data_IF_774014317311
#
_entry.id   IF_774014317311
#
_cell.length_a   1.000
_cell.length_b   1.000
_cell.length_c   1.000
_cell.angle_alpha   90.00
_cell.angle_beta   90.00
_cell.angle_gamma   90.00
#
_symmetry.space_group_name_H-M   'P 1'
#
loop_
_entity.id
_entity.type
_entity.pdbx_description
1 polymer ?
#
# COMPACT_ATOMS: atom_id res chain seq x y z
N UNK A 1 6.36 -14.04 14.29
CA UNK A 1 5.68 -12.83 13.46
C UNK A 1 6.28 -11.31 14.14
N UNK A 2 6.15 -10.45 12.96
CA UNK A 2 6.88 -9.14 13.61
C UNK A 2 5.76 -8.80 14.62
N UNK A 3 6.39 -7.91 15.82
CA UNK A 3 5.77 -7.61 16.78
C UNK A 3 5.26 -6.04 16.50
N UNK A 4 3.89 -5.97 15.96
CA UNK A 4 3.41 -5.08 16.25
C UNK A 4 2.19 -4.46 16.86
N UNK A 5 2.36 -5.12 18.22
CA UNK A 5 1.77 -4.46 19.13
C UNK A 5 1.31 -3.37 19.71
N UNK A 6 2.93 -2.63 19.49
CA UNK A 6 2.36 -1.08 19.78
C UNK A 6 1.60 -0.76 18.78
N UNK A 7 1.83 -0.85 17.62
CA UNK A 7 0.80 -0.39 16.07
C UNK A 7 -0.96 -0.60 16.71
N UNK A 8 -0.83 -2.15 17.31
CA UNK A 8 -2.29 -2.75 17.39
C UNK A 8 -2.92 -1.89 18.39
N UNK A 9 -2.37 -1.68 19.54
CA UNK A 9 -2.52 -0.85 20.80
C UNK A 9 -3.14 0.92 20.38
N UNK A 10 -2.18 1.11 19.23
CA UNK A 10 -2.59 2.02 19.11
C UNK A 10 -3.87 2.70 18.55
N UNK A 11 -4.13 1.29 17.49
CA UNK A 11 -5.63 1.58 16.46
C UNK A 11 -6.79 0.98 17.82
N UNK A 12 -6.33 -0.24 18.74
CA UNK A 12 -7.07 -0.77 19.38
C UNK A 12 -7.56 1.05 20.36
N UNK A 13 -6.63 1.86 21.04
CA UNK A 13 -7.74 2.82 20.97
C UNK A 13 -8.27 3.94 20.65
N UNK A 14 -8.39 3.89 19.14
CA UNK A 14 -9.10 4.67 18.45
C UNK A 14 -10.03 4.06 18.12
N UNK A 15 -10.90 2.77 18.59
CA UNK A 15 -11.65 1.96 18.66
C UNK A 15 -12.42 2.39 20.11
N UNK A 16 -11.88 2.19 20.93
CA UNK A 16 -12.16 2.31 22.49
C UNK A 16 -12.56 3.53 23.13
N UNK A 17 -11.79 4.80 22.14
CA UNK A 17 -12.72 6.19 22.42
C UNK A 17 -13.78 6.43 21.49
N UNK A 18 -14.64 5.36 20.57
CA UNK A 18 -15.59 5.44 19.51
C UNK A 18 -14.91 6.23 18.73
N UNK A 19 -14.06 6.42 18.13
CA UNK A 19 -13.65 6.80 16.96
C UNK A 19 -14.32 6.46 15.21
N UNK A 20 -14.54 7.16 14.53
CA UNK A 20 -14.80 6.52 13.25
C UNK A 20 -13.79 7.03 12.37
N UNK A 21 -12.65 6.24 11.90
CA UNK A 21 -11.57 6.28 10.96
C UNK A 21 -11.51 5.42 10.10
N UNK A 22 -10.03 5.68 9.02
CA UNK A 22 -9.54 5.18 7.95
C UNK A 22 -8.56 4.17 7.86
N UNK A 23 -8.03 3.18 7.62
CA UNK A 23 -6.76 2.74 7.95
C UNK A 23 -6.60 2.60 6.28
N UNK A 24 -6.09 4.13 5.38
CA UNK A 24 -5.43 4.28 4.15
C UNK A 24 -4.37 4.22 3.84
N UNK A 25 -4.16 2.70 3.44
CA UNK A 25 -2.46 2.64 3.09
C UNK A 25 -2.59 1.21 1.65
N UNK A 26 -1.43 1.86 0.84
CA UNK A 26 -1.39 0.44 -0.22
C UNK A 26 -1.77 -0.83 -0.06
N UNK A 27 -2.19 -1.56 -1.27
CA UNK A 27 -2.33 -3.01 -1.29
C UNK A 27 -1.59 -3.53 -0.46
N UNK A 28 -1.46 -4.58 0.35
CA UNK A 28 -0.64 -5.47 0.89
C UNK A 28 0.26 -4.89 1.87
N UNK A 29 -0.20 -3.82 2.64
CA UNK A 29 0.29 -3.20 3.94
C UNK A 29 -0.08 -4.01 5.23
N UNK A 30 -1.00 -5.01 5.30
CA UNK A 30 -1.07 -5.65 6.42
C UNK A 30 -2.80 -5.26 7.30
N UNK A 31 -3.43 -4.22 6.20
CA UNK A 31 -4.66 -3.77 6.72
C UNK A 31 -5.91 -4.97 6.87
N UNK A 32 -5.94 -5.66 6.18
CA UNK A 32 -7.05 -7.31 6.51
C UNK A 32 -6.55 -7.97 7.95
N UNK A 33 -4.90 -7.85 7.95
CA UNK A 33 -4.47 -8.27 8.90
C UNK A 33 -4.61 -7.66 10.71
N UNK A 34 -4.49 -6.58 10.38
CA UNK A 34 -5.04 -5.33 11.56
C UNK A 34 -6.39 -5.48 11.82
N UNK A 35 -7.47 -5.51 10.84
CA UNK A 35 -8.75 -5.78 11.20
C UNK A 35 -9.02 -6.89 11.87
N UNK A 36 -8.15 -8.39 11.48
CA UNK A 36 -8.53 -9.91 12.02
C UNK A 36 -7.75 -9.44 13.54
N UNK A 37 -7.08 -8.47 13.73
CA UNK A 37 -6.39 -8.76 14.84
C UNK A 37 -7.41 -7.90 16.01
N UNK A 38 -8.30 -6.57 15.35
CA UNK A 38 -8.87 -6.05 16.27
C UNK A 38 -10.10 -6.72 16.06
N UNK A 39 -10.51 -7.71 14.99
CA UNK A 39 -11.73 -8.36 15.47
C UNK A 39 -11.64 -9.34 16.58
N UNK A 40 -10.60 -10.12 16.59
CA UNK A 40 -10.13 -10.90 17.70
C UNK A 40 -10.77 -11.15 19.64
N UNK A 41 -9.20 -9.82 19.00
CA UNK A 41 -9.55 -9.20 20.46
C UNK A 41 -11.07 -8.48 20.95
N UNK A 42 -11.82 -7.72 20.27
CA UNK A 42 -13.12 -7.30 20.47
C UNK A 42 -14.08 -8.62 20.66
N UNK A 43 -13.95 -9.72 19.74
CA UNK A 43 -15.27 -10.86 20.33
C UNK A 43 -14.67 -11.29 21.79
N UNK A 44 -13.60 -11.74 21.89
CA UNK A 44 -12.82 -12.08 23.40
C UNK A 44 -13.42 -11.30 24.61
N UNK A 45 -13.63 -10.02 24.48
CA UNK A 45 -14.37 -8.87 24.95
C UNK A 45 -15.74 -8.74 25.26
N UNK A 46 -16.33 -9.33 26.37
CA UNK A 46 -17.47 -9.12 26.57
C UNK A 46 -18.71 -7.96 26.59
N UNK A 47 -17.68 -7.08 27.00
CA UNK A 47 -18.62 -5.73 26.43
C UNK A 47 -18.99 -5.33 25.06
N UNK A 48 -18.22 -5.86 23.82
CA UNK A 48 -17.92 -5.76 22.57
C UNK A 48 -18.56 -6.87 21.72
N UNK A 49 -19.51 -6.18 20.52
CA UNK A 49 -19.94 -6.80 19.44
C UNK A 49 -18.89 -6.65 18.17
N UNK A 50 -17.85 -6.98 17.94
CA UNK A 50 -17.18 -6.46 16.29
C UNK A 50 -18.32 -7.35 15.13
N UNK A 51 -18.53 -6.45 14.06
CA UNK A 51 -19.16 -6.75 12.94
C UNK A 51 -17.84 -6.92 11.46
N UNK A 52 -17.51 -7.38 10.83
CA UNK A 52 -16.45 -6.97 9.92
C UNK A 52 -17.07 -7.87 8.54
N UNK A 53 -17.03 -6.47 7.68
CA UNK A 53 -17.65 -7.11 6.61
C UNK A 53 -16.77 -6.96 5.16
N UNK A 54 -16.39 -7.64 3.88
CA UNK A 54 -15.62 -6.94 3.42
C UNK A 54 -16.60 -6.53 1.68
N UNK A 55 -16.25 -5.60 1.29
CA UNK A 55 -16.93 -5.71 -0.32
C UNK A 55 -15.96 -6.06 -1.41
N UNK A 56 -15.04 -7.13 -0.78
CA UNK A 56 -14.15 -7.83 -1.92
C UNK A 56 -15.29 -8.62 -2.62
N UNK A 57 -15.15 -9.12 -3.74
CA UNK A 57 -16.60 -9.67 -4.54
C UNK A 57 -18.03 -9.45 -4.25
N UNK A 58 -18.48 -8.21 -3.93
CA UNK A 58 -19.45 -7.82 -3.86
C UNK A 58 -19.95 -7.33 -5.37
N UNK A 59 -20.75 -7.85 -5.88
CA UNK A 59 -21.08 -7.29 -7.27
C UNK A 59 -21.70 -5.87 -7.63
N UNK A 60 -21.48 -5.35 -8.54
CA UNK A 60 -21.45 -4.07 -8.83
C UNK A 60 -23.47 -3.32 -8.61
N UNK A 61 -23.93 -4.33 -9.06
CA UNK A 61 -25.19 -3.84 -8.85
C UNK A 61 -26.01 -3.66 -7.61
N UNK A 62 -25.33 -3.92 -6.23
CA UNK A 62 -25.39 -3.55 -5.32
C UNK A 62 -25.32 -2.63 -4.56
N UNK A 63 -24.02 -2.22 -5.43
CA UNK A 63 -23.88 -0.54 -5.39
C UNK A 63 -24.91 0.45 -5.75
N UNK A 64 -25.41 0.31 -7.26
CA UNK A 64 -26.36 0.62 -7.89
C UNK A 64 -27.81 0.62 -7.31
N UNK A 65 -28.56 -0.22 -6.89
CA UNK A 65 -29.81 0.50 -5.73
C UNK A 65 -29.68 0.49 -4.55
N UNK A 66 -30.02 1.57 -3.76
CA UNK A 66 -30.36 2.26 -2.14
C UNK A 66 -30.78 0.86 -1.42
N UNK A 67 -32.33 0.45 -1.61
CA UNK A 67 -32.76 -0.34 -0.95
C UNK A 67 -32.07 -1.66 -1.06
N UNK A 68 -31.23 -1.84 -2.27
CA UNK A 68 -30.47 -3.22 -2.27
C UNK A 68 -29.72 -3.44 -1.58
N UNK A 69 -29.01 -1.91 -1.30
CA UNK A 69 -27.61 -2.16 -0.45
C UNK A 69 -28.02 -2.00 0.93
N UNK A 70 -28.99 -1.16 1.17
CA UNK A 70 -29.31 -1.64 2.51
C UNK A 70 -29.93 -2.83 2.82
N UNK A 71 -30.77 -3.71 2.20
CA UNK A 71 -31.13 -4.81 2.96
C UNK A 71 -29.56 -5.54 2.92
N UNK A 72 -29.19 -5.50 1.67
CA UNK A 72 -27.68 -6.87 2.39
C UNK A 72 -27.08 -6.21 2.93
N UNK A 73 -27.02 -4.85 3.66
CA UNK A 73 -26.10 -4.47 4.60
C UNK A 73 -27.10 -4.90 5.74
N UNK A 74 -27.58 -5.02 5.74
CA UNK A 74 -28.43 -5.78 7.66
C UNK A 74 -28.42 -7.34 7.32
N UNK A 75 -28.43 -7.98 5.87
CA UNK A 75 -27.67 -9.13 5.68
C UNK A 75 -26.39 -9.37 6.58
N UNK A 76 -25.42 -9.05 5.65
CA UNK A 76 -24.26 -8.72 6.69
C UNK A 76 -24.16 -9.15 7.72
N UNK A 77 -24.72 -7.85 8.35
CA UNK A 77 -24.82 -7.70 9.99
C UNK A 77 -25.66 -8.95 10.76
N UNK A 78 -26.65 -9.37 9.89
CA UNK A 78 -27.40 -10.59 10.71
C UNK A 78 -26.02 -11.48 10.45
N UNK A 79 -25.47 -12.34 9.24
CA UNK A 79 -24.10 -13.42 9.07
C UNK A 79 -23.06 -12.61 10.22
N UNK A 80 -22.73 -11.70 10.32
CA UNK A 80 -21.58 -11.54 11.46
C UNK A 80 -21.99 -12.30 12.56
N UNK A 81 -23.42 -11.53 13.20
CA UNK A 81 -23.60 -11.43 14.69
C UNK A 81 -24.58 -12.54 14.64
N UNK A 82 -24.34 -13.90 13.81
CA UNK A 82 -24.79 -15.16 14.14
C UNK A 82 -24.05 -16.02 14.99
N UNK A 83 -22.63 -15.98 14.89
CA UNK A 83 -21.77 -15.78 15.67
C UNK A 83 -21.47 -15.90 17.27
N UNK A 84 -22.52 -15.03 17.46
CA UNK A 84 -21.88 -14.84 18.40
C UNK A 84 -23.87 -14.19 19.28
N UNK A 85 -24.83 -14.25 18.26
CA UNK A 85 -26.40 -14.06 19.28
C UNK A 85 -27.31 -14.35 18.06
N UNK A 86 -27.80 -15.51 17.66
CA UNK A 86 -28.59 -16.36 16.59
C UNK A 86 -29.74 -15.07 16.94
N UNK A 87 -30.68 -15.04 18.16
CA UNK A 87 -31.38 -14.28 17.98
C UNK A 87 -31.71 -13.04 17.82
N UNK A 88 -30.50 -12.35 17.71
CA UNK A 88 -30.27 -10.80 17.72
C UNK A 88 -30.03 -11.13 15.82
N UNK A 89 -29.30 -12.57 15.47
CA UNK A 89 -29.32 -12.19 13.77
C UNK A 89 -30.58 -12.77 13.02
N UNK A 90 -31.37 -13.76 13.84
CA UNK A 90 -32.82 -13.64 13.01
C UNK A 90 -33.29 -12.31 13.10
N UNK A 91 -33.30 -11.58 14.18
CA UNK A 91 -34.22 -10.39 14.35
C UNK A 91 -33.85 -9.21 13.48
N UNK A 92 -32.70 -9.58 13.10
CA UNK A 92 -31.77 -8.54 11.95
C UNK A 92 -32.61 -8.75 10.29
N UNK A 93 -32.53 -10.38 10.16
CA UNK A 93 -33.08 -10.76 9.11
C UNK A 93 -34.49 -10.45 8.68
N UNK A 94 -35.35 -10.50 9.64
CA UNK A 94 -36.97 -9.73 9.91
C UNK A 94 -36.72 -8.75 9.27
N UNK A 95 -36.30 -7.47 10.30
CA UNK A 95 -36.05 -6.28 10.08
C UNK A 95 -35.55 -6.00 8.68
N UNK A 96 -34.51 -6.75 7.85
CA UNK A 96 -34.24 -6.55 6.14
C UNK A 96 -35.23 -6.39 5.18
N UNK A 97 -36.62 -6.90 5.45
CA UNK A 97 -37.57 -7.53 4.91
C UNK A 97 -37.92 -5.50 4.80
N UNK A 98 -38.00 -4.83 5.57
CA UNK A 98 -38.81 -3.69 5.45
C UNK A 98 -38.19 -2.69 5.21
N UNK A 99 -36.96 -3.08 5.08
CA UNK A 99 -35.62 -1.34 4.78
C UNK A 99 -36.23 -0.94 3.74
N UNK A 100 -36.53 0.18 3.20
CA UNK A 100 -36.27 0.55 1.88
C UNK A 100 -35.40 2.02 1.46
N UNK A 101 -34.48 1.91 2.29
CA UNK A 101 -33.00 2.77 1.80
C UNK A 101 -32.73 3.47 3.11
N UNK A 102 -31.77 4.04 3.03
CA UNK A 102 -31.14 4.85 3.78
C UNK A 102 -31.71 5.04 5.39
N UNK A 103 -32.61 5.86 4.96
CA UNK A 103 -33.70 6.16 6.39
C UNK A 103 -33.96 5.08 7.38
N UNK A 104 -34.69 4.63 6.28
CA UNK A 104 -35.24 2.98 7.38
C UNK A 104 -33.97 2.70 7.96
N UNK A 105 -32.57 1.97 7.14
CA UNK A 105 -31.51 1.48 7.57
C UNK A 105 -31.02 2.09 8.60
N UNK A 106 -30.69 3.35 8.81
CA UNK A 106 -30.24 4.27 9.66
C UNK A 106 -30.86 4.27 11.10
N UNK A 107 -32.41 4.06 10.81
CA UNK A 107 -33.66 3.90 12.28
C UNK A 107 -33.27 2.52 12.72
N UNK A 108 -32.89 1.31 11.44
CA UNK A 108 -32.96 0.11 11.97
C UNK A 108 -31.29 -0.52 12.71
N UNK A 109 -30.04 0.75 12.07
CA UNK A 109 -29.38 0.23 13.27
C UNK A 109 -29.11 1.18 14.55
N UNK A 110 -29.92 2.03 14.86
CA UNK A 110 -30.38 2.08 16.31
C UNK A 110 -31.40 1.20 16.93
N UNK A 111 -32.51 0.77 16.37
CA UNK A 111 -33.07 -0.68 17.22
C UNK A 111 -32.20 -1.51 17.90
N UNK A 112 -31.26 -1.75 16.19
CA UNK A 112 -30.22 -3.30 16.70
C UNK A 112 -29.55 -3.04 17.78
N UNK A 113 -28.56 -1.66 17.82
CA UNK A 113 -27.67 -1.40 18.39
C UNK A 113 -28.26 -1.24 20.09
N UNK A 114 -29.41 -0.87 20.01
CA UNK A 114 -30.69 -0.78 21.30
C UNK A 114 -30.46 -2.10 22.13
N UNK A 115 -30.97 -3.12 20.94
CA UNK A 115 -31.35 -4.64 21.09
C UNK A 115 -30.42 -5.33 21.82
N UNK A 116 -29.26 -5.06 21.18
CA UNK A 116 -27.79 -6.09 21.22
C UNK A 116 -27.26 -5.25 23.07
N UNK A 117 -27.34 -4.68 23.29
CA UNK A 117 -26.92 -4.08 24.40
C UNK A 117 -25.26 -3.67 24.81
N UNK A 118 -24.67 -4.16 23.65
CA UNK A 118 -23.15 -4.25 23.87
C UNK A 118 -22.87 -2.90 22.89
N UNK A 119 -21.31 -2.68 22.94
CA UNK A 119 -20.50 -1.81 22.02
C UNK A 119 -20.19 -2.43 20.73
N UNK A 120 -20.88 -1.66 19.56
CA UNK A 120 -21.02 -2.45 18.37
C UNK A 120 -19.87 -1.80 17.71
N UNK A 121 -18.94 -2.42 16.98
CA UNK A 121 -18.06 -2.12 16.63
C UNK A 121 -18.11 -2.77 14.67
N UNK A 122 -18.18 -1.56 13.62
CA UNK A 122 -17.86 -2.18 12.25
C UNK A 122 -16.62 -1.76 11.78
N UNK A 123 -16.67 -3.14 11.24
CA UNK A 123 -14.76 -2.44 10.25
C UNK A 123 -15.34 -3.27 9.16
N UNK A 124 -15.20 -2.33 8.15
CA UNK A 124 -15.39 -2.63 6.67
C UNK A 124 -14.29 -2.41 5.89
N UNK A 125 -13.81 -3.96 4.98
CA UNK A 125 -12.67 -3.84 4.23
C UNK A 125 -12.78 -3.88 3.34
N UNK A 126 -11.73 -3.44 2.16
CA UNK A 126 -12.19 -3.02 0.68
C UNK A 126 -13.41 -1.80 -0.03
N UNK A 127 -13.08 -1.40 1.03
CA UNK A 127 -14.05 0.21 0.68
C UNK A 127 -13.99 0.71 -0.84
N UNK A 128 -12.70 0.55 -1.55
CA UNK A 128 -12.51 0.86 -2.71
C UNK A 128 -13.07 0.20 -3.90
N UNK A 129 -13.60 -0.95 -3.94
CA UNK A 129 -14.98 -1.78 -4.53
C UNK A 129 -16.20 -0.86 -5.03
N UNK A 130 -16.34 0.41 -3.81
CA UNK A 130 -17.38 0.74 -4.01
C UNK A 130 -17.30 2.23 -4.34
N UNK A 131 -15.51 2.70 -4.29
CA UNK A 131 -15.35 4.13 -4.36
C UNK A 131 -16.02 4.94 -5.09
N UNK A 132 -15.98 4.48 -6.48
CA UNK A 132 -16.36 5.46 -7.79
C UNK A 132 -18.21 5.75 -7.29
N UNK A 133 -18.98 4.53 -6.72
CA UNK A 133 -20.11 4.77 -6.04
C UNK A 133 -20.71 5.92 -5.91
N UNK A 134 -21.84 6.76 -6.15
CA UNK A 134 -22.86 7.98 -5.15
C UNK A 134 -23.73 7.27 -4.15
N UNK A 135 -23.78 5.80 -4.00
CA UNK A 135 -24.65 5.36 -3.43
C UNK A 135 -23.71 5.07 -2.31
N UNK A 136 -22.58 4.74 -2.54
CA UNK A 136 -21.73 4.45 -1.35
C UNK A 136 -21.44 5.61 -0.66
N UNK A 137 -21.31 6.83 -1.35
CA UNK A 137 -21.58 8.06 -0.65
C UNK A 137 -22.55 8.72 0.21
N UNK A 138 -23.41 7.95 -0.24
CA UNK A 138 -24.67 8.39 0.45
C UNK A 138 -24.86 7.58 1.99
N UNK A 139 -24.20 6.28 1.97
CA UNK A 139 -24.49 5.35 2.77
C UNK A 139 -23.30 6.09 3.72
N UNK A 140 -22.01 6.67 3.64
CA UNK A 140 -21.26 7.22 4.56
C UNK A 140 -21.94 8.77 5.50
N UNK A 141 -22.33 9.44 4.34
CA UNK A 141 -23.14 10.32 4.49
C UNK A 141 -24.01 10.09 5.50
N UNK A 142 -24.77 9.19 5.98
CA UNK A 142 -26.29 8.21 7.07
C UNK A 142 -24.99 7.84 7.98
N UNK A 143 -24.06 7.40 8.20
CA UNK A 143 -22.86 7.08 8.89
C UNK A 143 -22.41 8.03 9.37
N UNK A 144 -22.28 9.31 9.09
CA UNK A 144 -21.69 10.33 9.66
C UNK A 144 -23.10 11.34 10.57
N UNK A 145 -23.83 11.37 9.78
CA UNK A 145 -25.41 11.75 10.87
C UNK A 145 -25.20 10.95 11.79
N UNK A 146 -25.53 9.75 11.75
CA UNK A 146 -25.56 8.84 13.19
C UNK A 146 -24.60 9.31 14.34
N UNK A 147 -23.52 9.35 13.37
CA UNK A 147 -22.30 9.63 14.56
C UNK A 147 -22.60 11.38 15.13
N UNK A 148 -22.51 11.98 14.40
CA UNK A 148 -23.08 13.11 14.09
C UNK A 148 -23.96 13.72 16.06
N UNK A 149 -25.18 12.51 15.52
CA UNK A 149 -26.03 12.61 16.78
C UNK A 149 -26.20 11.76 17.92
N UNK A 150 -24.98 11.06 17.94
CA UNK A 150 -24.64 9.88 18.82
C UNK A 150 -24.96 10.02 20.58
N UNK A 151 -24.89 11.22 20.62
CA UNK A 151 -25.38 11.46 21.96
C UNK A 151 -27.12 11.20 22.29
N UNK A 152 -27.77 11.99 20.87
CA UNK A 152 -29.55 11.29 20.94
C UNK A 152 -29.89 10.02 20.55
N UNK A 153 -29.02 9.41 19.34
CA UNK A 153 -29.67 8.59 19.04
C UNK A 153 -28.42 7.34 18.88
N UNK A 154 -28.76 5.98 19.65
CA UNK A 154 -27.55 5.06 19.68
C UNK A 154 -27.06 4.63 18.10
N UNK A 155 -25.91 4.29 17.84
CA UNK A 155 -25.12 3.67 16.91
C UNK A 155 -23.91 2.98 17.21
N UNK A 156 -23.38 2.72 15.89
CA UNK A 156 -21.96 1.60 16.37
C UNK A 156 -21.19 2.46 17.33
N UNK A 157 -20.60 1.71 18.15
CA UNK A 157 -19.65 2.65 18.96
C UNK A 157 -18.62 3.02 18.32
N UNK A 158 -17.99 2.43 17.36
CA UNK A 158 -16.78 2.43 16.29
C UNK A 158 -16.64 2.26 15.16
N UNK A 159 -16.52 3.02 14.18
CA UNK A 159 -16.23 2.35 12.59
C UNK A 159 -15.14 2.52 12.00
N UNK A 160 -14.61 0.92 11.54
CA UNK A 160 -13.09 1.37 11.02
C UNK A 160 -13.71 0.81 9.27
N UNK A 161 -12.80 1.82 8.34
CA UNK A 161 -12.58 1.33 7.19
C UNK A 161 -11.49 1.04 6.61
N UNK A 162 -11.38 -0.41 5.78
CA UNK A 162 -9.91 0.04 5.42
C UNK A 162 -10.19 -0.10 3.54
N UNK A 163 -9.27 0.69 2.96
CA UNK A 163 -9.23 0.77 1.39
C UNK A 163 -7.61 1.49 1.22
N UNK A 164 -7.33 1.38 -0.15
CA UNK A 164 -6.23 1.88 -1.24
C UNK A 164 -6.69 3.63 -0.87
N UNK A 165 -7.99 4.20 -1.31
CA UNK A 165 -8.17 5.38 -1.18
C UNK A 165 -8.60 6.32 0.00
N UNK A 166 -8.30 7.69 -0.27
CA UNK A 166 -8.81 8.42 1.09
C UNK A 166 -10.06 8.23 1.07
N UNK A 167 -10.93 7.70 1.68
CA UNK A 167 -12.76 8.43 1.54
C UNK A 167 -13.00 9.89 1.69
N UNK A 168 -11.67 10.85 2.29
CA UNK A 168 -12.07 12.04 2.23
C UNK A 168 -11.88 12.55 0.70
N UNK A 169 -10.99 11.93 -0.22
CA UNK A 169 -10.64 12.36 -1.70
C UNK A 169 -11.48 11.56 -2.59
N UNK A 170 -12.26 10.42 -1.94
CA UNK A 170 -13.60 9.95 -3.19
C UNK A 170 -13.97 10.69 -4.09
N UNK A 171 -14.35 11.85 -4.10
CA UNK A 171 -15.32 12.67 -4.54
C UNK A 171 -14.91 13.25 -5.88
N UNK A 172 -13.27 13.53 -5.45
CA UNK A 172 -12.58 14.23 -6.81
C UNK A 172 -12.93 12.89 -8.25
N UNK A 173 -12.32 11.80 -8.00
CA UNK A 173 -13.16 10.69 -8.84
C UNK A 173 -14.33 11.18 -9.41
N UNK A 174 -15.41 11.43 -8.53
CA UNK A 174 -16.71 10.98 -9.46
C UNK A 174 -17.62 12.65 -9.88
N UNK A 175 -17.39 13.71 -9.67
CA UNK A 175 -18.11 14.89 -9.73
C UNK A 175 -16.61 15.66 -11.02
N UNK A 176 -17.72 16.40 -12.02
CA UNK A 176 -16.96 17.31 -13.13
C UNK A 176 -16.78 18.61 -12.16
N UNK A 177 -16.17 18.98 -12.83
CA UNK A 177 -14.71 20.28 -11.60
C UNK A 177 -15.90 21.22 -11.12
N UNK A 178 -17.33 21.20 -11.37
CA UNK A 178 -18.62 22.23 -10.97
C UNK A 178 -19.02 21.56 -9.96
N UNK A 179 -18.76 20.62 -9.41
CA UNK A 179 -19.37 19.87 -8.23
C UNK A 179 -18.09 20.12 -7.03
N UNK A 180 -17.04 20.47 -7.27
CA UNK A 180 -15.65 19.67 -6.42
C UNK A 180 -16.05 21.23 -4.82
N UNK A 181 -17.16 21.74 -4.78
CA UNK A 181 -16.79 22.71 -3.54
C UNK A 181 -18.11 22.19 -2.47
N UNK A 182 -18.14 20.57 -2.77
CA UNK A 182 -18.85 20.00 -1.26
C UNK A 182 -17.94 19.08 -0.85
N UNK A 183 -17.95 19.49 0.76
CA UNK A 183 -17.06 18.60 1.70
C UNK A 183 -16.97 17.03 1.51
N UNK A 184 -16.30 16.57 1.76
CA UNK A 184 -16.29 15.32 2.16
C UNK A 184 -17.10 14.66 2.85
N UNK A 185 -17.95 13.54 2.79
CA UNK A 185 -18.98 12.93 3.65
C UNK A 185 -18.81 12.23 5.13
N UNK A 186 -16.98 12.26 4.93
CA UNK A 186 -16.52 11.12 5.74
C UNK A 186 -15.43 12.29 6.61
N UNK A 187 -16.12 13.32 6.77
CA UNK A 187 -14.62 14.23 7.32
C UNK A 187 -14.96 14.42 8.82
N UNK A 188 -15.31 13.21 9.61
CA UNK A 188 -15.98 13.20 10.98
C UNK A 188 -14.46 11.84 10.95
N UNK A 189 -14.15 11.73 10.63
CA UNK A 189 -13.26 10.65 10.50
C UNK A 189 -12.23 11.24 11.26
N UNK A 190 -11.42 10.80 12.47
CA UNK A 190 -9.86 10.68 13.50
C UNK A 190 -9.12 10.34 12.09
N UNK A 191 -8.13 11.62 11.99
CA UNK A 191 -6.85 10.88 11.49
C UNK A 191 -5.92 9.53 12.02
N UNK A 192 -5.63 8.69 10.96
CA UNK A 192 -5.32 7.32 11.05
C UNK A 192 -3.26 7.92 10.74
N UNK A 193 -2.87 8.46 12.17
CA UNK A 193 -1.31 8.51 12.24
C UNK A 193 -0.72 7.86 12.24
N UNK A 194 -1.13 6.10 12.60
CA UNK A 194 -0.21 5.23 12.98
C UNK A 194 0.75 4.28 11.36
N UNK A 195 2.27 4.63 11.46
CA UNK A 195 2.89 4.15 10.95
C UNK A 195 2.81 2.51 10.54
N UNK A 196 2.34 2.27 9.74
CA UNK A 196 2.21 0.56 9.43
C UNK A 196 3.29 0.25 8.32
N UNK A 197 4.95 0.70 8.61
CA UNK A 197 5.89 0.10 8.35
C UNK A 197 6.32 -0.18 9.27
N UNK A 198 6.96 -1.79 8.97
CA UNK A 198 7.63 -2.21 10.17
C UNK A 198 9.30 -1.76 10.42
N UNK A 199 9.53 -1.54 11.96
CA UNK A 199 10.79 -0.72 11.82
C UNK A 199 11.62 -2.11 11.78
N UNK A 200 13.18 -1.90 12.13
CA UNK A 200 13.82 -3.13 12.27
C UNK A 200 13.60 -3.74 13.62
N UNK A 201 13.22 -2.74 14.94
CA UNK A 201 13.02 -3.53 16.09
C UNK A 201 11.50 -4.78 16.51
N UNK A 202 10.54 -4.41 15.51
CA UNK A 202 9.55 -4.96 14.96
C UNK A 202 9.65 -6.07 14.27
N UNK A 203 10.97 -6.22 13.14
CA UNK A 203 11.33 -7.33 12.36
C UNK A 203 12.42 -8.68 13.12
N UNK A 204 12.91 -8.02 14.60
CA UNK A 204 13.53 -8.58 14.67
C UNK A 204 12.99 -9.90 15.69
N UNK A 205 12.00 -9.78 16.09
CA UNK A 205 11.04 -11.09 17.04
C UNK A 205 10.87 -11.98 15.82
N UNK A 206 10.43 -11.70 14.80
CA UNK A 206 10.14 -12.33 13.37
C UNK A 206 11.41 -13.05 13.48
N UNK A 207 12.36 -12.57 13.17
CA UNK A 207 14.18 -13.68 12.75
C UNK A 207 14.30 -14.30 13.46
N UNK A 208 14.15 -13.63 15.30
CA UNK A 208 14.49 -14.61 15.82
C UNK A 208 13.41 -16.14 16.37
N UNK A 209 12.18 -15.74 16.44
CA UNK A 209 11.43 -16.99 16.27
C UNK A 209 11.47 -17.92 15.17
N UNK A 210 11.88 -17.38 13.72
CA UNK A 210 12.04 -18.13 12.84
C UNK A 210 13.36 -18.74 12.90
N UNK A 211 14.62 -18.38 13.59
CA UNK A 211 15.89 -18.48 13.85
C UNK A 211 15.67 -20.01 14.56
N UNK A 212 14.80 -19.90 15.68
CA UNK A 212 14.65 -20.99 16.36
C UNK A 212 13.63 -21.90 15.64
N UNK A 213 12.85 -21.97 15.11
CA UNK A 213 12.15 -22.90 14.19
C UNK A 213 12.85 -23.74 13.39
N UNK A 214 13.54 -23.49 12.32
CA UNK A 214 13.97 -23.77 11.51
C UNK A 214 15.96 -24.07 11.91
N UNK A 215 16.32 -24.10 12.96
CA UNK A 215 17.59 -23.80 13.61
C UNK A 215 18.39 -23.57 12.37
N UNK A 216 18.23 -21.87 12.27
CA UNK A 216 19.22 -21.39 11.57
C UNK A 216 19.76 -19.90 12.64
N UNK A 217 21.07 -20.15 11.75
CA UNK A 217 22.05 -19.05 12.66
C UNK A 217 21.71 -17.64 12.07
N UNK A 218 20.97 -16.34 12.99
CA UNK A 218 21.39 -15.38 12.16
C UNK A 218 21.23 -14.17 13.02
N UNK A 219 22.09 -13.02 12.79
CA UNK A 219 22.42 -12.11 13.57
C UNK A 219 20.73 -10.93 13.04
N UNK A 220 20.19 -11.37 13.77
CA UNK A 220 18.19 -10.99 13.68
C UNK A 220 18.59 -8.56 14.02
N UNK A 221 19.52 -8.61 14.71
CA UNK A 221 19.57 -6.81 14.40
C UNK A 221 20.10 -6.60 12.81
N UNK A 222 21.10 -6.97 12.62
CA UNK A 222 21.69 -6.81 11.25
C UNK A 222 20.91 -7.29 9.85
N UNK A 223 20.29 -8.68 10.38
CA UNK A 223 19.56 -8.73 8.83
C UNK A 223 18.10 -7.72 9.21
N UNK A 224 17.42 -7.82 10.20
CA UNK A 224 16.25 -6.54 9.98
C UNK A 224 17.07 -5.45 9.57
N UNK A 225 18.10 -4.60 10.08
CA UNK A 225 18.46 -3.44 9.48
C UNK A 225 18.50 -3.45 7.97
N UNK A 226 19.14 -4.98 7.46
CA UNK A 226 19.22 -4.58 6.06
C UNK A 226 18.22 -5.16 5.44
N UNK A 227 17.00 -5.56 5.89
CA UNK A 227 15.57 -6.01 5.54
C UNK A 227 14.76 -4.73 5.19
N UNK A 228 15.26 -3.50 6.66
CA UNK A 228 14.49 -2.03 6.52
C UNK A 228 15.43 -1.45 4.90
N UNK A 229 16.56 -1.77 5.43
CA UNK A 229 17.04 -0.62 3.74
C UNK A 229 16.84 -0.93 2.54
N UNK A 230 16.24 -2.11 2.17
CA UNK A 230 15.54 -2.48 1.03
C UNK A 230 14.12 -2.17 0.59
N UNK A 231 13.17 -2.29 2.09
CA UNK A 231 11.73 -2.50 1.61
C UNK A 231 11.35 -1.04 2.82
N UNK A 232 11.82 -0.62 3.42
CA UNK A 232 11.57 0.61 4.16
C UNK A 232 10.37 0.34 5.43
N UNK A 233 10.65 -0.99 5.90
CA UNK A 233 9.55 -1.81 6.33
C UNK A 233 8.20 -2.24 5.62
N UNK A 234 8.29 -1.94 4.26
CA UNK A 234 6.83 -1.86 3.60
C UNK A 234 6.79 -3.47 4.07
N UNK A 235 5.26 -4.10 5.05
CA UNK A 235 4.79 -5.51 5.49
C UNK A 235 5.33 -6.73 4.58
N UNK A 236 4.56 -6.71 2.95
CA UNK A 236 4.96 -7.49 2.04
C UNK A 236 6.04 -7.93 1.53
N UNK A 237 7.11 -6.46 1.49
CA UNK A 237 8.16 -6.81 0.54
C UNK A 237 9.12 -7.76 1.85
N UNK A 238 8.89 -7.23 3.20
CA UNK A 238 10.24 -7.72 4.27
C UNK A 238 9.52 -9.39 3.98
N UNK A 239 8.27 -9.60 4.37
CA UNK A 239 7.45 -10.72 4.38
C UNK A 239 8.15 -11.51 2.86
N UNK A 240 8.06 -10.87 1.90
CA UNK A 240 8.92 -11.64 0.40
C UNK A 240 10.16 -12.19 0.80
N UNK A 241 10.76 -10.85 1.13
CA UNK A 241 12.27 -11.30 1.09
C UNK A 241 12.38 -12.20 1.91
N UNK A 242 12.13 -12.50 3.24
CA UNK A 242 12.38 -13.51 4.01
C UNK A 242 11.49 -14.85 3.72
N UNK A 243 10.64 -15.15 2.76
CA UNK A 243 10.18 -16.19 2.02
C UNK A 243 10.98 -17.00 1.16
N UNK A 244 11.58 -15.72 0.20
CA UNK A 244 12.58 -16.28 -0.71
C UNK A 244 14.04 -16.97 -0.42
N UNK A 245 14.28 -16.75 1.10
CA UNK A 245 15.61 -16.54 1.62
C UNK A 245 14.82 -18.41 2.15
N UNK A 246 13.58 -18.52 2.97
CA UNK A 246 13.20 -19.96 3.17
C UNK A 246 13.05 -20.95 2.11
N UNK A 247 12.56 -20.50 0.98
CA UNK A 247 11.78 -21.53 0.26
C UNK A 247 13.33 -21.57 -1.03
N UNK A 248 13.61 -20.84 -1.52
CA UNK A 248 14.73 -20.55 -2.41
C UNK A 248 16.12 -20.90 -2.16
N UNK A 249 16.56 -20.38 -0.64
CA UNK A 249 18.01 -20.52 -0.41
C UNK A 249 18.36 -21.06 0.31
N UNK A 250 17.50 -21.11 1.45
CA UNK A 250 18.07 -22.04 2.25
C UNK A 250 18.15 -23.58 2.35
N UNK A 251 17.67 -24.23 1.28
CA UNK A 251 17.69 -25.45 0.89
C UNK A 251 19.18 -25.94 0.52
N UNK A 252 19.52 -24.61 -0.75
CA UNK A 252 20.88 -25.05 -1.25
C UNK A 252 22.09 -24.73 -0.58
N UNK A 253 21.80 -24.13 1.26
CA UNK A 253 22.97 -23.40 1.84
C UNK A 253 23.56 -24.97 2.38
N UNK A 254 24.88 -24.98 2.83
CA UNK A 254 25.86 -26.69 3.42
C UNK A 254 25.36 -25.86 4.87
N UNK A 255 25.34 -24.68 5.03
CA UNK A 255 25.29 -24.15 6.08
C UNK A 255 24.01 -23.36 6.61
N UNK A 256 23.68 -23.35 7.47
CA UNK A 256 22.14 -22.53 8.09
C UNK A 256 22.26 -21.93 8.71
N UNK A 257 23.06 -20.75 7.69
CA UNK A 257 23.23 -19.26 8.33
C UNK A 257 22.72 -18.34 7.42
N UNK A 258 22.13 -17.62 7.84
CA UNK A 258 21.24 -15.93 7.22
C UNK A 258 22.42 -14.95 7.70
N UNK A 259 22.10 -14.34 6.75
CA UNK A 259 23.57 -13.37 5.98
C UNK A 259 22.72 -11.95 5.59
N UNK A 260 23.29 -10.93 5.89
CA UNK A 260 23.17 -9.70 5.47
C UNK A 260 23.18 -9.42 3.54
N UNK A 261 24.18 -10.45 3.26
CA UNK A 261 24.57 -10.95 2.06
C UNK A 261 23.62 -11.46 1.06
N UNK A 262 22.88 -12.51 1.69
CA UNK A 262 21.70 -13.04 1.53
C UNK A 262 20.44 -12.49 1.31
N UNK A 263 20.18 -11.26 2.03
CA UNK A 263 19.04 -10.33 1.67
C UNK A 263 19.25 -9.82 0.65
N UNK A 264 20.82 -9.33 0.13
CA UNK A 264 20.85 -8.86 -1.47
C UNK A 264 20.75 -9.57 -2.19
N UNK A 265 20.78 -10.59 -1.90
CA UNK A 265 20.61 -11.77 -3.09
C UNK A 265 19.42 -12.17 -3.28
N UNK A 266 18.10 -11.86 -2.08
CA UNK A 266 16.68 -12.33 -2.31
C UNK A 266 16.33 -11.22 -3.15
N UNK A 267 17.23 -9.61 -2.42
CA UNK A 267 16.33 -8.41 -3.16
C UNK A 267 16.63 -8.47 -4.42
N UNK A 268 17.96 -8.99 -5.33
CA UNK A 268 18.31 -8.81 -6.45
C UNK A 268 17.08 -10.34 -7.19
N UNK A 269 17.13 -11.36 -6.65
CA UNK A 269 15.93 -11.60 -7.03
C UNK A 269 14.62 -11.63 -7.10
N UNK A 270 13.78 -11.09 -6.15
CA UNK A 270 12.44 -10.09 -6.00
C UNK A 270 12.51 -9.23 -7.00
N UNK A 271 13.54 -8.13 -7.66
CA UNK A 271 13.53 -7.30 -8.25
C UNK A 271 13.17 -8.12 -9.71
N UNK A 272 13.82 -8.93 -10.26
CA UNK A 272 13.61 -9.80 -11.30
C UNK A 272 12.29 -10.71 -11.69
N UNK A 273 11.39 -10.75 -10.63
CA UNK A 273 10.73 -11.46 -10.26
C UNK A 273 9.57 -10.97 -11.30
N UNK A 274 8.26 -11.51 -12.31
CA UNK A 274 7.03 -11.15 -12.26
C UNK A 274 6.53 -11.19 -10.81
N UNK A 275 5.81 -10.22 -10.43
CA UNK A 275 4.79 -9.64 -9.12
C UNK A 275 4.00 -8.97 -9.33
N UNK A 276 2.70 -9.02 -9.12
CA UNK A 276 1.34 -8.49 -8.65
C UNK A 276 1.43 -7.72 -8.37
N UNK A 277 2.18 -7.23 -7.19
CA UNK A 277 2.70 -5.96 -6.87
C UNK A 277 3.24 -4.87 -7.29
N UNK A 278 4.34 -5.64 -8.13
CA UNK A 278 4.79 -4.75 -9.21
C UNK A 278 4.39 -3.95 -10.82
N UNK A 279 3.57 -5.21 -10.45
CA UNK A 279 2.42 -4.97 -12.08
C UNK A 279 1.40 -3.68 -11.37
N UNK A 280 0.94 -3.96 -10.49
CA UNK A 280 -0.19 -3.19 -10.26
C UNK A 280 0.58 -1.72 -10.13
N UNK A 281 1.57 -1.24 -9.50
CA UNK A 281 2.14 -0.08 -9.80
C UNK A 281 2.97 0.72 -11.11
N UNK A 282 3.22 -0.44 -11.70
CA UNK A 282 3.08 -0.17 -13.24
C UNK A 282 2.57 0.30 -13.88
N UNK A 283 1.06 -0.41 -14.08
CA UNK A 283 -0.12 -0.19 -14.48
C UNK A 283 -0.73 0.86 -14.07
N UNK A 284 -0.78 1.38 -12.46
CA UNK A 284 -0.74 3.08 -12.20
C UNK A 284 0.03 3.87 -12.84
N UNK A 285 1.29 3.40 -12.67
CA UNK A 285 2.37 4.54 -13.89
C UNK A 285 2.07 4.65 -15.24
N UNK A 286 1.47 3.36 -15.80
CA UNK A 286 1.11 3.63 -17.21
C UNK A 286 0.01 4.27 -17.48
N UNK A 287 -1.16 4.31 -16.43
CA UNK A 287 -2.32 4.88 -16.46
C UNK A 287 -2.20 6.06 -15.79
N UNK A 288 -1.36 7.27 -15.71
CA UNK A 288 -1.09 8.27 -14.97
C UNK A 288 -0.23 8.98 -15.80
N UNK A 289 0.05 9.84 -16.77
CA UNK A 289 1.14 10.40 -17.24
C UNK A 289 1.53 11.60 -16.37
N UNK A 290 0.90 12.35 -15.69
CA UNK A 290 1.15 13.20 -14.59
C UNK A 290 2.39 12.58 -13.76
N UNK A 291 1.53 11.27 -12.72
CA UNK A 291 1.98 10.90 -11.97
C UNK A 291 3.55 9.98 -12.65
N UNK A 292 3.62 9.68 -13.56
CA UNK A 292 4.98 8.51 -14.40
C UNK A 292 6.06 9.86 -14.25
N UNK A 293 5.61 11.22 -15.40
CA UNK A 293 6.46 12.60 -15.18
C UNK A 293 7.00 12.41 -13.91
N UNK A 294 6.33 12.81 -12.51
CA UNK A 294 6.54 12.95 -11.15
C UNK A 294 8.00 11.73 -10.58
N UNK A 295 7.36 10.31 -10.91
CA UNK A 295 7.91 9.91 -10.26
C UNK A 295 9.32 9.65 -11.45
N UNK A 296 9.86 9.97 -12.72
CA UNK A 296 10.60 10.17 -13.67
C UNK A 296 11.53 11.23 -12.73
N UNK A 297 10.71 12.48 -12.76
CA UNK A 297 11.66 13.48 -11.99
C UNK A 297 12.10 12.77 -10.53
N UNK A 298 11.54 12.04 -10.03
CA UNK A 298 12.13 11.90 -8.38
C UNK A 298 13.31 10.65 -8.36
N UNK A 299 13.34 9.97 -9.36
CA UNK A 299 13.97 8.39 -9.58
C UNK A 299 14.70 8.98 -10.22
N UNK A 300 14.68 9.41 -11.50
CA UNK A 300 16.15 9.68 -12.02
C UNK A 300 16.88 10.45 -11.93
N UNK A 301 15.91 12.13 -12.24
CA UNK A 301 16.61 13.30 -11.75
C UNK A 301 17.16 13.81 -10.53
N UNK A 302 16.53 13.13 -9.69
CA UNK A 302 16.76 13.08 -8.07
C UNK A 302 16.57 14.36 -7.40
N UNK A 303 15.15 15.20 -8.27
CA UNK A 303 14.96 16.37 -7.68
C UNK A 303 13.63 16.09 -6.60
N UNK A 304 14.17 16.92 -5.61
CA UNK A 304 13.90 16.57 -4.21
C UNK A 304 12.49 18.10 -3.80
N UNK A 305 11.08 17.45 -4.07
CA UNK A 305 9.75 18.16 -3.77
C UNK A 305 9.10 18.50 -2.49
N UNK A 306 9.14 19.60 -1.74
CA UNK A 306 8.17 19.61 -0.94
C UNK A 306 6.89 18.70 -0.61
N UNK A 307 6.52 18.09 0.31
CA UNK A 307 5.22 17.43 0.14
C UNK A 307 3.83 18.60 0.15
N UNK A 308 3.57 18.63 -0.60
CA UNK A 308 2.08 19.45 -1.03
C UNK A 308 0.92 18.61 -0.49
N UNK A 309 0.14 19.02 0.32
CA UNK A 309 -0.67 18.09 0.61
C UNK A 309 -2.13 18.26 -0.19
N UNK A 310 -2.27 19.28 -0.96
CA UNK A 310 -3.30 19.65 -2.15
C UNK A 310 -2.59 19.30 -3.21
N UNK A 311 -1.79 18.43 -3.77
CA UNK A 311 -1.05 18.44 -4.80
C UNK A 311 -1.66 16.79 -5.14
N UNK A 312 -2.82 16.95 -6.42
CA UNK A 312 -3.37 15.06 -6.38
C UNK A 312 -2.31 14.39 -7.03
N UNK A 313 -1.15 14.67 -7.31
CA UNK A 313 -0.32 13.92 -8.47
C UNK A 313 0.50 12.96 -7.08
N UNK A 314 1.10 14.12 -6.12
CA UNK A 314 1.62 13.52 -5.24
C UNK A 314 0.84 12.63 -4.17
N UNK A 315 -0.13 13.12 -3.82
CA UNK A 315 -1.11 12.34 -3.55
C UNK A 315 -1.91 11.04 -3.65
N UNK A 316 -1.69 11.05 -5.12
CA UNK A 316 -1.87 9.78 -5.53
C UNK A 316 -0.91 8.39 -5.76
N UNK A 317 0.21 9.17 -5.83
CA UNK A 317 1.87 8.95 -5.60
C UNK A 317 2.05 8.12 -4.64
N UNK A 318 1.52 8.63 -3.22
CA UNK A 318 1.26 7.94 -1.58
C UNK A 318 0.53 7.25 -1.64
N UNK A 319 -0.63 7.36 -2.11
CA UNK A 319 -1.99 5.94 -2.03
C UNK A 319 -1.53 5.12 -3.18
N UNK A 320 -1.12 5.06 -3.85
CA UNK A 320 -0.43 3.89 -4.61
C UNK A 320 0.93 3.05 -4.15
N UNK A 321 1.63 4.20 -3.18
CA UNK A 321 2.70 3.59 -2.49
C UNK A 321 3.89 3.45 -3.20
N UNK A 322 3.95 4.55 -4.29
CA UNK A 322 4.63 5.02 -5.05
C UNK A 322 6.14 5.49 -4.32
N UNK A 323 5.69 6.92 -3.67
CA UNK A 323 6.00 7.88 -3.31
C UNK A 323 5.75 7.75 -1.19
N UNK A 324 6.84 8.12 -0.48
CA UNK A 324 6.78 8.13 0.86
C UNK A 324 7.28 9.69 0.88
N UNK A 325 6.37 10.50 2.45
CA UNK A 325 6.77 11.35 3.16
C UNK A 325 8.22 11.02 3.61
N UNK A 326 9.43 11.95 3.36
CA UNK A 326 10.60 12.15 4.30
C UNK A 326 10.91 13.27 4.08
N UNK A 327 12.45 13.89 3.87
CA UNK A 327 12.57 15.13 3.49
C UNK A 327 12.17 15.91 2.34
N UNK A 328 10.58 15.38 2.27
CA UNK A 328 10.28 16.08 0.94
C UNK A 328 9.53 14.37 0.12
N UNK A 329 8.89 14.27 -0.74
CA UNK A 329 8.93 13.35 -1.37
C UNK A 329 9.68 12.53 -2.67
N UNK A 330 9.80 11.49 -1.67
CA UNK A 330 10.44 10.47 -1.88
C UNK A 330 9.94 8.84 -2.42
N UNK A 331 11.04 8.31 -3.55
CA UNK A 331 10.21 6.99 -4.05
C UNK A 331 10.24 5.73 -2.42
N UNK A 332 9.07 5.22 -2.51
CA UNK A 332 8.38 4.30 -0.90
C UNK A 332 9.74 3.54 -0.65
N UNK A 333 10.71 3.23 -1.14
CA UNK A 333 12.20 2.39 -0.77
C UNK A 333 12.28 2.00 -1.97
N UNK A 334 14.17 1.33 -1.58
CA UNK A 334 14.37 0.45 -2.63
C UNK A 334 14.69 -0.08 -3.39
N UNK A 335 13.92 -1.21 -3.24
CA UNK A 335 13.06 -2.37 -4.18
C UNK A 335 12.04 -1.35 -5.42
N UNK A 336 11.16 -0.73 -5.13
CA UNK A 336 10.50 0.37 -6.03
C UNK A 336 11.07 1.28 -6.52
N UNK A 337 12.70 1.74 -6.25
CA UNK A 337 13.01 2.26 -7.12
C UNK A 337 14.02 1.94 -8.16
N UNK A 338 14.53 0.68 -7.99
CA UNK A 338 14.98 -0.42 -8.84
C UNK A 338 14.05 -0.90 -9.99
N UNK A 339 13.01 -0.92 -9.33
CA UNK A 339 12.19 -1.24 -10.86
C UNK A 339 11.99 -0.49 -11.39
N UNK A 340 11.02 0.45 -10.53
CA UNK A 340 11.02 2.15 -11.62
C UNK A 340 12.06 2.47 -12.28
N UNK A 341 13.27 2.35 -11.95
CA UNK A 341 14.52 2.75 -13.26
C UNK A 341 14.67 1.71 -14.07
N UNK A 342 14.39 0.76 -13.64
CA UNK A 342 14.47 -0.81 -14.76
C UNK A 342 13.46 -0.06 -15.82
N UNK A 343 12.16 -0.06 -15.72
CA UNK A 343 11.08 0.05 -16.03
C UNK A 343 11.32 1.27 -17.37
N UNK A 344 11.58 2.34 -16.47
CA UNK A 344 11.56 3.58 -17.42
C UNK A 344 13.24 3.57 -18.54
N UNK A 345 14.04 2.91 -17.79
CA UNK A 345 15.53 2.77 -18.63
C UNK A 345 14.92 1.81 -20.07
N UNK A 346 14.45 0.34 -19.61
CA UNK A 346 13.63 -0.27 -20.81
C UNK A 346 12.95 0.52 -22.11
N UNK A 347 11.52 1.11 -21.38
CA UNK A 347 10.80 1.78 -22.27
C UNK A 347 12.36 2.70 -22.68
N UNK A 348 13.14 3.24 -22.39
CA UNK A 348 13.51 4.24 -23.04
C UNK A 348 14.64 3.49 -23.88
N UNK A 349 14.86 2.79 -23.60
CA UNK A 349 15.56 1.59 -24.86
C UNK A 349 15.02 1.16 -25.83
N UNK A 350 14.18 0.60 -25.74
CA UNK A 350 12.97 0.63 -26.66
C UNK A 350 12.79 1.52 -28.03
N UNK A 351 12.14 2.59 -27.19
CA UNK A 351 11.57 3.97 -28.23
C UNK A 351 13.16 4.68 -29.34
N UNK A 352 14.38 3.96 -28.68
CA UNK A 352 15.77 4.62 -29.46
C UNK A 352 16.31 3.55 -29.38
N UNK A 353 16.33 2.60 -30.68
CA UNK A 353 16.78 0.92 -31.14
C UNK A 353 18.02 1.86 -31.54
N UNK A 354 18.80 2.98 -31.92
CA UNK A 354 19.86 3.39 -32.08
C UNK A 354 20.85 3.38 -30.51
N UNK A 355 20.44 3.14 -29.74
CA UNK A 355 21.61 3.13 -28.27
C UNK A 355 22.00 1.31 -28.33
N UNK A 356 21.37 0.75 -29.03
CA UNK A 356 21.14 -0.55 -28.66
C UNK A 356 22.08 -1.04 -29.45
N UNK A 357 22.64 -0.65 -31.00
CA UNK A 357 23.39 -1.51 -31.88
C UNK A 357 25.12 -0.87 -31.57
N UNK A 358 24.94 -0.35 -30.21
CA UNK A 358 26.83 0.33 -30.63
C UNK A 358 27.45 -0.51 -28.88
N UNK A 359 26.22 -1.08 -28.28
CA UNK A 359 26.94 -1.90 -26.87
C UNK A 359 27.33 -3.28 -27.20
N UNK A 360 28.56 -3.41 -27.55
CA UNK A 360 29.50 -4.20 -27.78
C UNK A 360 30.93 -3.86 -26.57
N UNK A 361 30.81 -3.34 -26.31
CA UNK A 361 32.17 -2.77 -25.07
C UNK A 361 31.73 -3.67 -23.45
N UNK A 362 32.78 -4.21 -23.52
CA UNK A 362 32.68 -5.36 -22.43
C UNK A 362 33.61 -4.19 -20.93
N UNK A 363 33.41 -3.51 -20.42
CA UNK A 363 33.69 -2.77 -19.38
C UNK A 363 34.33 -3.95 -18.03
N UNK A 364 34.70 -4.99 -18.14
CA UNK A 364 35.47 -5.63 -17.18
C UNK A 364 36.83 -5.59 -16.85
N UNK A 365 37.46 -5.54 -15.83
CA UNK A 365 38.95 -5.82 -15.64
C UNK A 365 39.20 -7.25 -15.21
N UNK A 366 40.45 -7.73 -15.45
CA UNK A 366 40.66 -8.81 -14.31
C UNK A 366 40.43 -9.02 -13.17
N UNK A 367 39.99 -10.53 -12.47
CA UNK A 367 39.38 -10.24 -10.99
C UNK A 367 37.96 -9.90 -10.69
N UNK A 368 36.90 -9.89 -12.09
CA UNK A 368 35.64 -9.19 -11.64
C UNK A 368 35.17 -7.53 -11.53
N UNK A 369 36.25 -7.02 -11.58
CA UNK A 369 36.27 -5.62 -11.66
C UNK A 369 35.46 -4.80 -12.32
N UNK A 370 34.62 -3.80 -12.06
CA UNK A 370 34.21 -2.92 -13.14
C UNK A 370 35.45 -1.76 -13.75
N UNK A 371 35.40 -2.23 -15.22
CA UNK A 371 36.35 -0.73 -15.49
C UNK A 371 35.27 0.72 -15.89
N UNK A 372 35.22 1.37 -14.47
CA UNK A 372 34.47 2.67 -14.81
C UNK A 372 35.24 3.33 -15.07
N UNK A 373 36.45 3.73 -15.19
CA UNK A 373 36.71 5.20 -16.05
C UNK A 373 36.64 4.37 -18.10
N UNK A 374 36.82 3.27 -18.71
CA UNK A 374 36.68 3.26 -19.76
C UNK A 374 34.83 3.14 -20.12
N UNK A 375 34.04 3.08 -19.11
CA UNK A 375 32.98 3.38 -19.25
C UNK A 375 32.74 4.47 -19.47
N UNK A 376 32.93 5.26 -18.59
CA UNK A 376 32.41 6.98 -18.37
C UNK A 376 32.91 7.47 -19.96
N UNK A 377 34.44 7.06 -19.93
CA UNK A 377 34.60 7.58 -21.35
C UNK A 377 33.81 7.23 -22.86
N UNK A 378 33.28 6.20 -22.65
CA UNK A 378 32.26 5.42 -23.36
C UNK A 378 31.15 6.02 -23.92
N UNK A 379 30.56 6.65 -22.23
CA UNK A 379 29.35 7.47 -22.52
C UNK A 379 29.51 8.87 -23.18
N UNK A 380 30.86 9.44 -22.13
CA UNK A 380 31.01 10.52 -22.88
C UNK A 380 31.28 10.46 -24.81
N UNK A 381 32.00 9.41 -24.90
CA UNK A 381 31.70 9.59 -26.59
C UNK A 381 30.44 9.04 -27.36
N UNK A 382 29.85 8.24 -26.73
CA UNK A 382 28.75 8.04 -27.24
C UNK A 382 27.51 9.60 -27.03
N UNK A 383 27.88 10.20 -25.82
CA UNK A 383 27.21 11.65 -25.45
C UNK A 383 27.27 12.78 -26.74
N UNK A 384 28.99 13.00 -27.24
CA UNK A 384 29.43 13.83 -28.51
C UNK A 384 28.68 13.48 -29.68
N UNK A 385 28.79 12.04 -29.17
CA UNK A 385 28.06 11.47 -31.16
C UNK A 385 26.66 11.87 -31.42
N UNK A 386 26.07 11.73 -30.64
CA UNK A 386 24.54 11.83 -30.49
C UNK A 386 23.74 13.25 -30.46
N UNK A 387 24.79 14.35 -30.13
CA UNK A 387 24.35 15.93 -29.38
C UNK A 387 24.43 16.63 -30.58
N UNK A 388 23.16 17.25 -31.64
CA UNK A 388 22.68 18.07 -31.72
C UNK A 388 22.62 19.60 -30.99
N UNK A 389 22.86 20.98 -31.20
CA UNK A 389 22.42 21.69 -30.33
C UNK A 389 20.76 21.61 -29.84
N UNK A 390 20.27 21.53 -30.68
CA UNK A 390 18.81 21.38 -30.64
C UNK A 390 18.05 19.85 -29.24
N UNK A 391 19.44 18.94 -29.30
CA UNK A 391 19.18 18.12 -27.92
C UNK A 391 19.40 18.29 -26.48
N UNK A 392 20.31 19.95 -26.36
CA UNK A 392 20.64 20.32 -25.44
C UNK A 392 19.65 20.11 -23.62
N UNK A 393 18.36 20.26 -24.41
CA UNK A 393 17.51 20.59 -22.86
C UNK A 393 17.14 18.68 -22.82
N UNK A 394 16.86 17.77 -23.67
CA UNK A 394 17.00 16.56 -23.69
C UNK A 394 17.52 16.05 -23.09
N UNK A 395 19.24 16.22 -22.75
CA UNK A 395 20.40 16.06 -21.99
C UNK A 395 20.26 16.12 -20.70
N UNK A 396 19.78 17.65 -20.58
CA UNK A 396 19.83 18.15 -19.10
C UNK A 396 18.99 17.08 -18.12
N UNK A 397 17.56 16.83 -19.23
CA UNK A 397 16.38 16.10 -17.98
C UNK A 397 16.78 14.53 -18.25
N UNK A 398 17.07 14.04 -19.57
CA UNK A 398 17.73 12.72 -19.01
C UNK A 398 18.33 11.98 -19.03
N UNK A 399 19.56 12.84 -19.24
CA UNK A 399 21.05 12.22 -19.15
C UNK A 399 21.74 11.23 -18.16
N UNK A 400 20.48 11.49 -17.08
CA UNK A 400 20.95 10.23 -15.89
C UNK A 400 20.22 8.89 -16.62
N UNK A 401 19.13 8.91 -17.23
CA UNK A 401 18.21 7.84 -17.55
C UNK A 401 18.97 7.27 -18.53
N UNK A 402 20.04 8.10 -19.22
CA UNK A 402 20.20 7.12 -20.16
C UNK A 402 22.09 6.91 -19.97
N UNK A 403 22.45 7.34 -18.79
CA UNK A 403 23.66 7.25 -18.64
C UNK A 403 23.14 5.68 -17.52
N UNK A 404 21.63 5.69 -16.86
CA UNK A 404 21.75 4.05 -15.90
C UNK A 404 21.08 3.31 -17.20
N UNK A 405 20.53 3.47 -18.52
CA UNK A 405 20.21 2.59 -19.55
C UNK A 405 21.78 2.21 -19.88
N UNK A 406 22.51 3.25 -20.21
CA UNK A 406 23.55 2.75 -20.53
C UNK A 406 25.34 1.18 -19.44
N UNK A 407 24.64 1.80 -18.47
CA UNK A 407 25.62 0.84 -16.99
C UNK A 407 24.82 -0.47 -17.29
N UNK A 408 23.48 -0.48 -17.68
CA UNK A 408 22.58 -1.74 -16.87
C UNK A 408 22.91 -3.38 -17.83
N UNK A 409 23.28 -2.76 -18.82
CA UNK A 409 23.76 -4.22 -20.11
C UNK A 409 25.34 -4.26 -19.03
N UNK A 410 25.93 -3.43 -18.48
CA UNK A 410 27.85 -3.83 -18.00
C UNK A 410 27.41 -4.12 -16.91
N UNK A 411 25.97 -3.79 -16.06
CA UNK A 411 26.17 -4.32 -14.42
C UNK A 411 25.19 -5.65 -14.60
N UNK A 412 25.00 -6.26 -15.19
CA UNK A 412 24.22 -7.49 -15.49
C UNK A 412 24.55 -8.25 -15.03
N UNK A 413 23.97 -8.66 -13.51
CA UNK A 413 24.16 -9.73 -12.29
C UNK A 413 25.32 -9.04 -11.75
N UNK A 414 26.14 -7.98 -11.83
CA UNK A 414 27.52 -7.71 -10.75
C UNK A 414 27.40 -6.77 -9.57
N UNK A 415 25.75 -6.13 -10.48
CA UNK A 415 26.04 -4.68 -9.32
C UNK A 415 24.65 -3.84 -9.02
N UNK A 416 23.83 -2.50 -8.08
CA UNK A 416 23.30 -1.91 -8.17
C UNK A 416 23.75 -0.66 -8.44
N UNK A 417 23.31 0.32 -9.89
CA UNK A 417 23.21 1.69 -9.61
C UNK A 417 22.18 2.31 -8.04
N UNK A 418 22.86 2.65 -7.51
CA UNK A 418 21.85 3.72 -6.36
C UNK A 418 22.44 4.71 -6.50
N UNK A 419 21.29 5.20 -6.44
CA UNK A 419 21.67 6.57 -5.54
C UNK A 419 21.96 6.96 -4.55
N UNK A 420 22.89 7.45 -3.52
CA UNK A 420 22.53 7.45 -2.23
C UNK A 420 22.06 9.06 -2.26
N UNK A 421 21.47 8.91 -0.90
CA UNK A 421 20.55 10.01 -0.72
C UNK A 421 21.16 11.52 -0.31
#
# INVERSE_FOLDING_TARGET
MADVSGKFLAVLRLVEKGKYFTINRPRQYGKTTMLFQIFDVLQHDGNYLPLSISFEGVGDLVFQDEVCFAKRFLIWLADEARFADTELADWIVRQSEQCDGFETLSKMITALVEKCGKKMVLLIDEVDKSSNNQLFLGFLGMLRNKYLVRQKSKTFHSVVLTGIHDVKSLKLKISPESERKLNSPWNIAADFEVDMNLQPAEIQPMLAEYAQDRSVLVDAPAVAERLFYYTSGYPFLVSKLCKIFDEKMLPEKTEKIWTTGDVDTAARQLIGENNTNFDERSKNLDNNAELYALTQTIAIEGKNYPFEPNDSVATLGLLYGIFAKRNGLAIHNRIYQEVIVNKMSFRMMRENTQLLDRYDARFQLPGNQLDTHGMLRKFQELMRTENSEKDRDFLERQGRLVFLAFLKPVLNGHGHAFKEP
#
